data_IF_942997391782
#
_entry.id   IF_942997391782
#
_cell.length_a   1.000
_cell.length_b   1.000
_cell.length_c   1.000
_cell.angle_alpha   90.00
_cell.angle_beta   90.00
_cell.angle_gamma   90.00
#
_symmetry.space_group_name_H-M   'P 1'
#
loop_
_entity.id
_entity.type
_entity.pdbx_description
1 polymer ?
#
# COMPACT_ATOMS: atom_id res chain seq x y z
N UNK A 1 30.23 39.02 4.87
CA UNK A 1 29.96 37.48 3.32
C UNK A 1 30.09 36.14 4.41
N UNK A 2 29.55 36.15 4.86
CA UNK A 2 29.31 34.69 5.27
C UNK A 2 27.63 33.53 5.30
N UNK A 3 27.94 33.28 4.21
CA UNK A 3 26.84 32.26 4.00
C UNK A 3 26.83 31.09 4.65
N UNK A 4 26.06 30.97 5.79
CA UNK A 4 25.96 30.18 6.31
C UNK A 4 24.67 29.13 5.87
N UNK A 5 24.97 27.60 5.14
CA UNK A 5 24.59 26.36 4.87
C UNK A 5 22.84 26.74 5.13
N UNK A 6 22.15 26.56 4.98
CA UNK A 6 20.78 26.02 5.23
C UNK A 6 20.69 24.10 5.38
N UNK A 7 21.10 23.92 5.99
CA UNK A 7 20.86 21.99 6.56
C UNK A 7 19.44 22.23 6.79
N UNK A 8 18.91 22.22 5.55
CA UNK A 8 17.58 21.84 5.73
C UNK A 8 17.58 20.38 5.99
N UNK A 9 17.36 19.70 7.60
CA UNK A 9 17.39 18.73 7.73
C UNK A 9 15.69 18.80 7.59
N UNK A 10 15.04 18.51 6.54
CA UNK A 10 13.91 17.56 6.35
C UNK A 10 13.54 16.14 6.73
N UNK A 11 13.29 16.30 8.12
CA UNK A 11 12.98 15.09 8.90
C UNK A 11 11.13 15.46 8.01
N UNK A 12 11.33 15.20 6.49
CA UNK A 12 10.10 14.85 6.00
C UNK A 12 9.27 13.82 6.60
N UNK A 13 8.42 14.15 7.85
CA UNK A 13 7.18 13.01 7.68
C UNK A 13 7.06 12.82 5.99
N UNK A 14 6.81 11.69 5.59
CA UNK A 14 6.46 11.41 4.46
C UNK A 14 4.58 11.46 4.62
N UNK A 15 4.49 12.62 3.96
CA UNK A 15 3.29 13.24 4.11
C UNK A 15 2.21 12.27 4.03
N UNK A 16 1.06 12.02 4.34
CA UNK A 16 0.02 10.57 4.80
C UNK A 16 -0.75 10.69 3.51
N UNK A 17 -0.58 11.83 2.26
CA UNK A 17 -1.02 11.59 1.06
C UNK A 17 0.17 10.84 0.35
N UNK A 18 1.46 10.59 0.50
CA UNK A 18 1.67 9.82 -0.84
C UNK A 18 1.44 8.39 -0.41
N UNK A 19 1.74 7.79 0.62
CA UNK A 19 1.28 6.44 0.99
C UNK A 19 -0.10 6.00 0.64
N UNK A 20 -0.96 7.26 0.82
CA UNK A 20 -2.75 7.04 0.31
C UNK A 20 -2.42 7.01 -1.07
N UNK A 21 -2.13 8.08 -2.32
CA UNK A 21 -2.24 7.79 -3.22
C UNK A 21 -1.39 6.59 -3.70
N UNK A 22 -0.42 6.18 -3.37
CA UNK A 22 0.50 4.94 -3.78
C UNK A 22 -0.65 3.72 -4.01
N UNK A 23 -1.35 3.56 -2.43
CA UNK A 23 -2.37 2.50 -2.01
C UNK A 23 -3.47 2.76 -2.25
N UNK A 24 -4.02 3.98 -3.37
CA UNK A 24 -5.25 4.67 -3.69
C UNK A 24 -4.74 4.14 -5.60
N UNK A 25 -3.95 3.82 -6.30
CA UNK A 25 -3.86 4.12 -7.99
C UNK A 25 -3.53 2.29 -8.01
N UNK A 26 -2.73 1.97 -6.86
CA UNK A 26 -2.36 0.10 -6.56
C UNK A 26 -4.08 -0.57 -6.63
N UNK A 27 -4.81 0.23 -5.77
CA UNK A 27 -6.20 -0.44 -5.40
C UNK A 27 -6.97 -0.43 -6.72
N UNK A 28 -7.01 0.64 -7.05
CA UNK A 28 -7.23 1.24 -8.63
C UNK A 28 -7.65 -0.35 -9.52
N UNK A 29 -6.10 -0.05 -9.97
CA UNK A 29 -5.46 -1.19 -10.59
C UNK A 29 -6.26 -2.26 -10.17
N UNK A 30 -6.50 -3.24 -9.00
CA UNK A 30 -6.22 -4.08 -8.63
C UNK A 30 -7.75 -4.46 -8.47
N UNK A 31 -8.36 -3.84 -8.33
CA UNK A 31 -10.35 -3.63 -8.12
C UNK A 31 -10.91 -4.52 -9.69
N UNK A 32 -10.51 -3.83 -10.56
CA UNK A 32 -11.04 -4.29 -11.92
C UNK A 32 -10.45 -6.03 -11.99
N UNK A 33 -9.57 -5.78 -11.69
CA UNK A 33 -8.77 -7.79 -11.34
C UNK A 33 -9.63 -8.28 -10.42
N UNK A 34 -10.82 -7.96 -9.54
CA UNK A 34 -11.06 -8.54 -8.66
C UNK A 34 -10.19 -8.76 -7.27
N UNK A 35 -9.48 -7.86 -7.44
CA UNK A 35 -8.66 -8.69 -5.80
C UNK A 35 -8.68 -7.49 -5.16
N UNK A 36 -8.91 -7.43 -4.42
CA UNK A 36 -9.25 -6.52 -3.24
C UNK A 36 -10.58 -5.42 -3.82
N UNK A 37 -10.61 -4.62 -3.13
CA UNK A 37 -11.79 -3.37 -3.96
C UNK A 37 -11.80 -2.12 -2.83
N UNK A 38 -11.59 -1.06 -3.84
CA UNK A 38 -12.02 0.25 -3.58
C UNK A 38 -12.70 1.07 -3.71
N UNK A 39 -13.88 1.18 -3.26
CA UNK A 39 -15.19 1.83 -4.00
C UNK A 39 -15.35 3.00 -3.57
N UNK A 40 -15.58 3.99 -4.38
CA UNK A 40 -15.28 5.80 -3.47
C UNK A 40 -15.20 6.05 -1.90
N UNK A 41 -13.63 5.35 -1.89
CA UNK A 41 -12.83 5.42 -0.67
C UNK A 41 -13.04 4.20 0.57
N UNK A 42 -14.33 3.48 0.21
CA UNK A 42 -14.21 2.15 0.88
C UNK A 42 -13.99 0.65 0.45
N UNK A 43 -12.91 -0.05 1.62
CA UNK A 43 -12.29 -1.13 1.13
C UNK A 43 -13.29 -1.97 1.77
N UNK A 44 -13.11 -3.05 0.46
CA UNK A 44 -13.58 -4.31 0.50
C UNK A 44 -12.44 -5.31 0.63
N UNK A 45 -12.46 -6.91 1.01
CA UNK A 45 -11.45 -7.59 0.86
C UNK A 45 -9.95 -7.56 0.65
N UNK A 46 -10.26 -6.47 1.99
CA UNK A 46 -8.65 -5.97 2.23
C UNK A 46 -8.74 -6.38 3.69
N UNK A 47 -7.39 -6.58 4.16
CA UNK A 47 -7.35 -7.01 5.53
C UNK A 47 -5.50 -6.14 5.51
N UNK A 48 -5.50 -5.80 7.01
CA UNK A 48 -4.33 -4.82 7.56
C UNK A 48 -3.77 -6.34 8.68
N UNK A 49 -3.03 -6.67 8.63
CA UNK A 49 -2.28 -7.03 9.93
C UNK A 49 -0.79 -7.53 10.02
N UNK A 50 -0.33 -8.12 11.11
CA UNK A 50 0.93 -8.87 11.53
C UNK A 50 0.64 -9.87 11.81
N UNK A 51 1.70 -10.86 11.59
CA UNK A 51 1.56 -12.04 12.18
C UNK A 51 0.83 -12.34 13.48
N UNK A 52 0.87 -11.03 14.26
CA UNK A 52 0.16 -11.44 15.46
C UNK A 52 -1.60 -11.06 15.70
N UNK A 53 -1.71 -10.17 14.92
CA UNK A 53 -3.37 -9.26 14.84
C UNK A 53 -3.57 -8.62 13.56
N UNK A 54 -4.37 -9.24 13.08
CA UNK A 54 -5.69 -8.47 11.72
C UNK A 54 -6.78 -7.68 12.35
N UNK A 55 -6.64 -6.69 10.94
CA UNK A 55 -7.71 -5.23 10.78
C UNK A 55 -8.60 -5.35 9.80
N UNK A 56 -9.72 -4.93 9.76
CA UNK A 56 -10.42 -5.23 8.24
C UNK A 56 -10.67 -3.41 8.37
N UNK A 57 -9.36 -2.61 7.59
CA UNK A 57 -10.22 -1.56 7.65
C UNK A 57 -11.29 -1.26 6.60
N UNK A 58 -12.39 -0.39 7.33
CA UNK A 58 -13.16 0.54 6.26
C UNK A 58 -13.07 1.11 4.95
N UNK A 59 -11.79 1.56 5.38
CA UNK A 59 -11.37 3.11 4.81
C UNK A 59 -10.63 2.87 3.87
N UNK A 60 -9.68 3.60 2.97
CA UNK A 60 -8.34 3.96 2.54
C UNK A 60 -7.60 4.48 3.64
N UNK A 61 -8.50 5.65 4.32
CA UNK A 61 -8.21 6.54 5.15
C UNK A 61 -7.45 5.87 6.10
N UNK A 62 -8.48 4.84 6.82
CA UNK A 62 -8.39 3.85 7.98
C UNK A 62 -6.84 3.23 7.42
N UNK A 63 -7.32 2.65 6.61
CA UNK A 63 -6.03 1.89 6.39
C UNK A 63 -4.53 2.35 5.84
N UNK A 64 -4.39 3.84 6.17
CA UNK A 64 -3.46 4.48 5.33
C UNK A 64 -2.74 4.74 6.84
N UNK A 65 -3.89 5.40 7.90
CA UNK A 65 -3.92 5.92 9.46
C UNK A 65 -3.05 4.51 10.08
N UNK A 66 -3.66 3.34 9.96
CA UNK A 66 -3.21 2.08 10.74
C UNK A 66 -1.73 1.60 10.41
N UNK A 67 -1.16 1.68 9.26
CA UNK A 67 -0.26 1.77 8.57
C UNK A 67 0.69 2.42 8.79
N UNK A 68 0.54 3.61 8.69
CA UNK A 68 1.41 4.93 9.70
C UNK A 68 1.69 4.50 11.46
N UNK A 69 1.03 3.73 11.87
CA UNK A 69 1.25 3.69 12.83
C UNK A 69 2.26 2.35 13.38
N UNK A 70 2.59 1.80 12.12
CA UNK A 70 3.15 0.36 12.08
C UNK A 70 5.15 0.71 10.86
N UNK A 71 5.72 0.40 11.74
CA UNK A 71 7.29 0.46 11.27
C UNK A 71 7.16 -0.37 9.48
N UNK A 72 6.07 -1.75 9.92
CA UNK A 72 5.68 -2.87 8.56
C UNK A 72 4.61 -3.60 8.85
N UNK A 73 3.77 -3.30 8.14
CA UNK A 73 2.37 -3.55 8.07
C UNK A 73 2.41 -5.05 6.54
N UNK A 74 1.86 -5.87 7.13
CA UNK A 74 0.94 -6.88 5.44
C UNK A 74 -0.33 -6.72 5.35
N UNK A 75 0.01 -6.39 4.30
CA UNK A 75 -1.64 -6.30 3.24
C UNK A 75 -2.38 -7.20 2.60
N UNK A 76 -3.25 -7.69 3.30
CA UNK A 76 -3.83 -9.26 2.20
C UNK A 76 -4.87 -8.76 1.59
N UNK A 77 -4.86 -9.15 0.46
CA UNK A 77 -5.93 -8.63 -0.50
C UNK A 77 -6.71 -9.86 -0.94
N UNK A 78 -8.26 -10.46 -1.11
CA UNK A 78 -8.49 -11.16 -1.31
C UNK A 78 -9.50 -11.57 -2.68
N UNK A 79 -9.39 -12.42 -3.57
CA UNK A 79 -10.61 -12.05 -4.61
C UNK A 79 -11.71 -13.02 -4.25
N UNK A 80 -12.46 -12.82 -5.52
CA UNK A 80 -14.23 -13.20 -4.96
C UNK A 80 -13.92 -14.75 -4.79
N UNK A 81 -13.54 -15.16 -5.16
CA UNK A 81 -12.86 -16.93 -4.98
C UNK A 81 -11.80 -17.45 -4.17
N UNK A 82 -11.66 -16.45 -3.50
CA UNK A 82 -11.02 -16.69 -1.93
C UNK A 82 -9.44 -16.49 -1.90
N UNK A 83 -8.73 -16.57 -3.05
CA UNK A 83 -7.38 -16.61 -3.49
C UNK A 83 -6.80 -15.17 -2.80
N UNK A 84 -5.72 -15.03 -2.11
CA UNK A 84 -4.85 -14.18 -1.35
C UNK A 84 -3.79 -13.47 -2.05
N UNK A 85 -3.84 -12.27 -2.09
CA UNK A 85 -2.31 -11.69 -2.15
C UNK A 85 -1.63 -11.00 -0.81
N UNK A 86 -0.52 -10.90 -0.30
CA UNK A 86 0.04 -10.68 0.82
C UNK A 86 0.88 -9.27 0.03
N UNK A 87 0.71 -7.99 0.38
CA UNK A 87 2.03 -7.22 0.35
C UNK A 87 2.40 -6.66 1.07
N UNK A 88 3.95 -6.88 1.92
CA UNK A 88 4.50 -6.32 2.39
C UNK A 88 4.55 -4.86 2.45
N UNK A 89 3.86 -3.90 3.59
CA UNK A 89 4.28 -2.26 2.91
C UNK A 89 5.30 -1.56 3.87
N UNK A 90 6.41 -1.05 4.08
CA UNK A 90 6.68 -0.52 5.00
C UNK A 90 6.85 1.16 4.69
N UNK A 91 6.12 1.60 5.62
CA UNK A 91 5.38 3.48 5.61
C UNK A 91 7.17 4.09 5.62
N UNK A 92 7.28 5.50 4.81
CA UNK A 92 8.38 6.10 4.96
C UNK A 92 9.70 5.55 3.99
N UNK A 93 9.32 4.22 3.18
CA UNK A 93 9.75 4.21 2.29
C UNK A 93 9.16 5.31 0.83
N UNK A 94 9.94 5.59 -0.58
CA UNK A 94 9.29 6.08 -1.51
C UNK A 94 9.03 4.98 -2.64
N UNK A 95 9.11 3.82 -2.62
CA UNK A 95 7.78 2.34 -2.75
C UNK A 95 7.95 1.94 -1.33
N UNK A 96 6.68 1.75 -0.70
CA UNK A 96 6.44 1.00 0.12
C UNK A 96 6.28 -0.11 0.17
N UNK A 97 6.22 -0.99 -0.95
CA UNK A 97 5.85 -2.22 -1.35
C UNK A 97 7.11 -2.90 -1.17
N UNK A 98 7.47 -3.91 -0.63
CA UNK A 98 8.64 -4.28 -0.51
C UNK A 98 8.62 -5.94 -0.54
N UNK A 99 7.77 -6.60 -0.74
CA UNK A 99 7.53 -8.05 -0.99
C UNK A 99 6.27 -8.41 -1.71
N UNK A 100 6.07 -9.22 -2.67
CA UNK A 100 4.60 -9.52 -3.04
C UNK A 100 4.47 -11.03 -2.66
N UNK A 101 3.82 -11.76 -2.03
CA UNK A 101 3.10 -13.33 -2.36
C UNK A 101 1.44 -13.53 -2.79
N UNK A 102 1.43 -14.38 -3.09
CA UNK A 102 -0.01 -14.85 -3.49
C UNK A 102 -0.18 -16.36 -3.42
N UNK A 103 -1.25 -16.86 -2.89
CA UNK A 103 -1.58 -18.22 -3.04
C UNK A 103 -1.49 -18.70 -4.41
N UNK A 104 -1.47 -18.06 -5.44
CA UNK A 104 -1.23 -18.81 -6.93
C UNK A 104 -0.61 -17.85 -7.48
N UNK A 105 -0.06 -18.47 -8.92
CA UNK A 105 0.70 -17.41 -9.80
C UNK A 105 -0.08 -16.66 -10.38
N UNK A 106 -1.26 -16.84 -10.58
CA UNK A 106 -2.12 -16.17 -11.95
C UNK A 106 -2.58 -14.90 -11.08
N UNK A 107 -2.76 -14.76 -9.32
CA UNK A 107 -2.92 -13.67 -8.42
C UNK A 107 -1.95 -13.06 -8.20
N UNK A 108 -0.42 -13.85 -8.21
CA UNK A 108 0.73 -13.09 -8.40
C UNK A 108 0.43 -12.11 -8.98
N UNK A 109 0.74 -12.39 -10.75
CA UNK A 109 1.12 -12.05 -11.94
C UNK A 109 0.49 -10.96 -12.24
N UNK A 110 -1.35 -10.87 -11.73
CA UNK A 110 -2.02 -9.97 -11.71
C UNK A 110 -1.93 -8.77 -10.75
N UNK A 111 -1.26 -9.02 -9.43
CA UNK A 111 -0.63 -7.71 -8.65
C UNK A 111 0.90 -7.23 -9.37
N UNK A 112 1.54 -8.05 -9.53
CA UNK A 112 2.86 -7.30 -10.40
C UNK A 112 2.56 -6.59 -11.54
N UNK A 113 1.51 -7.13 -12.26
CA UNK A 113 1.02 -5.87 -13.66
C UNK A 113 0.53 -5.40 -13.33
N UNK A 114 -0.27 -4.63 -12.29
CA UNK A 114 -1.03 -3.50 -11.73
C UNK A 114 0.12 -2.83 -11.19
N UNK A 115 0.93 -3.11 -9.90
CA UNK A 115 1.90 -2.65 -9.73
C UNK A 115 3.09 -1.96 -10.94
N UNK A 116 2.90 -2.47 -11.59
CA UNK A 116 3.82 -1.85 -12.98
C UNK A 116 3.27 -0.77 -13.03
N UNK A 117 1.87 -1.06 -13.88
CA UNK A 117 1.03 -0.30 -14.94
C UNK A 117 0.82 1.35 -13.78
N UNK A 118 1.26 1.18 -12.36
CA UNK A 118 1.00 1.96 -11.49
C UNK A 118 2.44 3.26 -11.64
N UNK A 119 3.32 3.10 -12.63
CA UNK A 119 4.19 3.59 -13.21
C UNK A 119 4.75 4.90 -12.24
N UNK A 120 5.34 4.29 -11.08
CA UNK A 120 6.11 4.75 -9.88
C UNK A 120 6.51 5.60 -10.28
N UNK A 121 6.48 6.94 -10.47
CA UNK A 121 7.28 8.23 -11.00
C UNK A 121 8.03 8.66 -9.37
N UNK A 122 9.31 8.42 -9.37
CA UNK A 122 10.49 8.87 -8.74
C UNK A 122 10.67 10.66 -8.88
N UNK A 123 9.60 10.80 -8.57
CA UNK A 123 9.53 12.48 -7.71
C UNK A 123 10.60 12.33 -6.22
#
# INVERSE_FOLDING_TARGET
>A
MLALEQATSATRAEAPSTLMSILDRLLSELTPKGIGKLDNGSLERVTLGTAAQQRHPGSLEELVYALGQLRKGMLTLTTESGETASLTVEPGRRLPITSMQASCSSVLLSVVDAWEACRWDAA
#
